data_IF_158009597506
#
_entry.id   IF_158009597506
#
_cell.length_a   1.000
_cell.length_b   1.000
_cell.length_c   1.000
_cell.angle_alpha   90.00
_cell.angle_beta   90.00
_cell.angle_gamma   90.00
#
_symmetry.space_group_name_H-M   'P 1'
#
loop_
_entity.id
_entity.type
_entity.pdbx_description
1 polymer ?
#
# COMPACT_ATOMS: atom_id res chain seq x y z
N UNK A 1 -10.63 16.39 -0.67
CA UNK A 1 -9.81 16.89 -0.14
C UNK A 1 -9.68 16.71 0.96
N UNK A 2 -8.43 16.39 1.20
CA UNK A 2 -7.18 15.31 2.30
C UNK A 2 -6.45 16.38 2.27
N UNK A 3 -6.06 17.25 3.27
CA UNK A 3 -5.15 17.49 4.09
C UNK A 3 -4.12 16.86 4.70
N UNK A 4 -3.32 16.79 4.12
CA UNK A 4 -1.81 16.30 4.97
C UNK A 4 -1.16 17.02 6.12
N UNK A 5 -1.48 16.85 7.50
CA UNK A 5 -0.96 17.45 8.15
C UNK A 5 0.35 16.77 8.28
N UNK A 6 1.48 17.84 8.10
CA UNK A 6 2.91 17.28 8.33
C UNK A 6 3.33 17.05 9.29
N UNK A 7 3.64 15.82 9.80
CA UNK A 7 4.58 15.71 10.41
C UNK A 7 5.63 16.38 10.33
N UNK A 8 5.82 16.97 12.03
CA UNK A 8 6.85 17.83 11.99
C UNK A 8 8.18 17.19 12.67
N UNK A 9 9.17 16.04 11.27
CA UNK A 9 10.27 16.26 11.35
C UNK A 9 11.27 16.45 10.45
N UNK A 10 12.71 16.79 10.89
CA UNK A 10 13.54 17.08 10.21
C UNK A 10 13.38 16.34 8.66
N UNK A 11 12.65 16.95 8.00
CA UNK A 11 12.83 16.12 6.08
C UNK A 11 13.72 15.59 5.55
N UNK A 12 14.71 14.71 5.80
CA UNK A 12 16.25 14.47 5.30
C UNK A 12 15.98 15.24 3.22
N UNK A 13 16.37 15.90 3.21
CA UNK A 13 16.57 16.43 1.48
C UNK A 13 17.79 14.88 0.93
N UNK A 14 17.28 14.24 0.56
CA UNK A 14 18.03 13.28 -0.54
C UNK A 14 17.63 13.28 -1.88
N UNK A 15 18.92 13.16 -1.99
CA UNK A 15 18.70 13.35 -3.99
C UNK A 15 18.63 12.18 -4.15
N UNK A 16 18.16 12.17 -6.14
CA UNK A 16 17.65 11.62 -6.46
C UNK A 16 18.79 10.52 -7.12
N UNK A 17 20.92 10.58 -6.40
CA UNK A 17 21.16 9.57 -6.66
C UNK A 17 21.22 9.26 -5.46
N UNK A 18 21.33 9.22 -4.42
CA UNK A 18 21.10 8.56 -3.37
C UNK A 18 19.91 7.44 -3.31
N UNK A 19 19.09 8.07 -3.57
CA UNK A 19 18.22 6.90 -4.08
C UNK A 19 18.30 5.65 -4.78
N UNK A 20 19.34 6.47 -6.05
CA UNK A 20 19.57 5.27 -6.69
C UNK A 20 20.67 4.29 -6.38
N UNK A 21 21.44 4.80 -5.55
CA UNK A 21 22.62 4.13 -4.69
C UNK A 21 21.47 3.05 -3.73
N UNK A 22 19.91 3.24 -2.96
CA UNK A 22 19.82 2.70 -2.16
C UNK A 22 19.48 1.61 -3.15
N UNK A 23 18.40 1.86 -4.22
CA UNK A 23 17.97 0.48 -4.73
C UNK A 23 18.91 -0.57 -5.78
N UNK A 24 19.72 0.51 -6.18
CA UNK A 24 21.37 -0.51 -6.50
C UNK A 24 21.87 -1.67 -4.94
N UNK A 25 22.24 -1.16 -4.05
CA UNK A 25 22.32 -1.57 -2.35
C UNK A 25 21.49 -2.86 -2.32
N UNK A 26 20.30 -2.50 -2.51
CA UNK A 26 18.54 -3.94 -2.56
C UNK A 26 19.12 -4.80 -3.50
N UNK A 27 19.46 -4.28 -4.41
CA UNK A 27 19.56 -5.83 -5.77
C UNK A 27 20.67 -5.92 -5.13
N UNK A 28 22.14 -5.37 -4.82
CA UNK A 28 23.43 -6.23 -4.53
C UNK A 28 23.14 -7.13 -3.33
N UNK A 29 22.30 -6.91 -2.10
CA UNK A 29 21.94 -7.36 -1.49
C UNK A 29 20.88 -8.70 -1.42
N UNK A 30 20.08 -8.17 -2.11
CA UNK A 30 19.10 -9.39 -2.34
C UNK A 30 18.76 -9.70 -3.90
N UNK A 31 19.47 -10.37 -4.93
CA UNK A 31 19.54 -10.35 -6.42
C UNK A 31 18.48 -10.98 -6.56
N UNK A 32 17.50 -9.97 -7.58
CA UNK A 32 15.93 -10.67 -7.94
C UNK A 32 15.57 -11.86 -8.37
N UNK A 33 16.80 -12.29 -8.83
CA UNK A 33 17.27 -13.58 -9.72
C UNK A 33 17.24 -14.93 -8.77
N UNK A 34 17.73 -14.54 -7.58
CA UNK A 34 18.33 -15.47 -6.68
C UNK A 34 17.00 -16.20 -5.47
N UNK A 35 16.17 -15.12 -5.27
CA UNK A 35 14.34 -15.38 -4.11
C UNK A 35 13.42 -14.98 -4.95
N UNK A 36 12.67 -15.40 -4.13
CA UNK A 36 10.88 -15.03 -4.77
C UNK A 36 10.71 -13.39 -4.69
N UNK A 37 9.51 -13.45 -5.15
CA UNK A 37 9.01 -12.36 -5.22
C UNK A 37 8.22 -11.12 -4.07
N UNK A 38 8.05 -12.53 -2.91
CA UNK A 38 7.61 -12.15 -1.81
C UNK A 38 8.90 -11.58 -0.86
N UNK A 39 9.83 -12.77 -0.92
CA UNK A 39 10.81 -12.42 -0.24
C UNK A 39 11.34 -10.50 -0.71
N UNK A 40 11.88 -10.81 -1.65
CA UNK A 40 11.91 -9.20 -2.82
C UNK A 40 11.47 -8.11 -2.10
N UNK A 41 10.56 -8.31 -2.38
CA UNK A 41 9.46 -7.10 -1.95
C UNK A 41 9.69 -6.95 0.16
N UNK A 42 9.59 -8.13 0.61
CA UNK A 42 9.89 -8.06 2.03
C UNK A 42 11.21 -7.18 2.31
N UNK A 43 11.93 -7.26 1.39
CA UNK A 43 12.89 -6.76 1.75
C UNK A 43 13.43 -5.38 0.79
N UNK A 44 12.37 -4.61 -0.29
CA UNK A 44 12.41 -3.08 -0.53
C UNK A 44 11.59 -2.62 0.71
N UNK A 45 10.81 -3.24 1.05
CA UNK A 45 9.57 -2.57 2.12
C UNK A 45 10.85 -2.74 3.52
N UNK A 46 11.01 -3.28 3.92
CA UNK A 46 12.42 -3.18 4.91
C UNK A 46 13.46 -1.94 5.07
N UNK A 47 13.86 -2.14 3.67
CA UNK A 47 14.32 -0.83 3.04
C UNK A 47 13.78 0.69 2.97
N UNK A 48 12.86 0.45 3.19
CA UNK A 48 12.09 1.65 3.23
C UNK A 48 11.86 2.34 1.23
N UNK A 49 11.91 1.46 0.64
CA UNK A 49 11.70 1.74 -0.64
C UNK A 49 10.67 0.81 -1.26
N UNK A 50 9.81 0.94 -0.83
CA UNK A 50 8.17 0.85 -1.04
C UNK A 50 7.08 1.82 -0.95
N UNK A 51 7.40 2.52 -0.42
CA UNK A 51 7.11 4.13 -0.54
C UNK A 51 7.79 5.16 -0.19
N UNK A 52 8.56 5.74 -0.54
CA UNK A 52 9.57 6.33 -0.22
C UNK A 52 9.12 7.60 0.54
N UNK A 53 7.94 8.10 0.44
CA UNK A 53 7.10 9.07 1.38
C UNK A 53 6.25 8.75 2.62
N UNK A 54 6.37 7.30 2.88
CA UNK A 54 5.99 6.70 4.00
C UNK A 54 7.14 6.99 5.31
N UNK A 55 6.75 6.85 6.41
CA UNK A 55 7.26 6.72 7.41
C UNK A 55 8.29 5.83 7.52
N UNK A 56 9.94 6.39 7.85
CA UNK A 56 10.55 5.04 8.35
C UNK A 56 9.76 3.74 9.22
N UNK A 57 10.70 2.62 8.77
CA UNK A 57 9.96 1.31 9.51
C UNK A 57 8.54 1.06 8.66
N UNK A 58 7.54 1.70 8.16
CA UNK A 58 6.44 1.31 7.47
C UNK A 58 6.69 1.47 6.56
N UNK A 59 7.55 1.00 5.54
CA UNK A 59 8.15 0.80 3.71
C UNK A 59 8.71 2.23 2.91
N UNK A 60 8.67 3.21 4.07
CA UNK A 60 9.28 4.32 3.36
C UNK A 60 10.73 5.33 4.09
N UNK A 61 11.16 6.32 3.50
CA UNK A 61 12.51 6.90 4.31
C UNK A 61 11.87 8.79 4.59
N UNK A 62 10.44 8.43 4.46
CA UNK A 62 9.92 10.20 5.35
C UNK A 62 10.36 11.06 4.16
N UNK A 63 10.07 10.64 3.13
CA UNK A 63 10.38 11.93 2.16
C UNK A 63 9.34 12.57 1.88
N UNK A 64 9.25 13.79 1.64
CA UNK A 64 8.09 14.82 1.26
C UNK A 64 7.39 14.33 -0.51
N UNK A 65 8.08 14.28 -1.16
CA UNK A 65 7.97 13.75 -2.61
C UNK A 65 7.69 12.32 -3.26
N UNK A 66 6.67 12.34 -3.70
CA UNK A 66 6.54 11.06 -4.69
C UNK A 66 7.41 10.92 -5.61
N UNK A 67 8.26 11.69 -5.99
CA UNK A 67 8.99 11.97 -7.53
C UNK A 67 10.15 11.03 -7.10
N UNK A 68 10.60 10.62 -6.36
CA UNK A 68 11.55 9.67 -5.76
C UNK A 68 10.98 8.72 -6.20
N UNK A 69 10.19 7.92 -6.08
CA UNK A 69 9.74 6.32 -6.06
C UNK A 69 9.95 5.93 -7.56
N UNK A 70 9.45 7.13 -8.36
CA UNK A 70 10.08 6.18 -9.85
C UNK A 70 11.29 6.32 -10.00
N UNK A 71 12.36 6.93 -9.42
CA UNK A 71 13.92 6.64 -9.53
C UNK A 71 13.65 5.29 -9.18
N UNK A 72 13.50 5.07 -7.79
CA UNK A 72 13.68 3.68 -7.31
C UNK A 72 13.02 2.35 -8.52
N UNK A 73 11.75 2.70 -8.89
CA UNK A 73 10.80 1.48 -9.84
C UNK A 73 11.61 1.86 -10.79
N UNK A 74 12.81 2.38 -11.63
CA UNK A 74 13.62 2.87 -12.84
C UNK A 74 14.57 1.59 -12.56
N UNK A 75 15.36 1.99 -11.56
CA UNK A 75 16.33 0.85 -10.79
C UNK A 75 16.37 -0.01 -10.71
N UNK A 76 15.44 -0.44 -10.44
CA UNK A 76 14.43 -2.21 -9.77
C UNK A 76 13.71 -2.76 -11.07
N UNK A 77 13.72 -2.22 -12.33
CA UNK A 77 13.04 -2.38 -13.52
C UNK A 77 14.55 -2.79 -14.36
N UNK A 78 15.29 -1.84 -14.18
CA UNK A 78 16.47 -1.80 -14.96
C UNK A 78 17.39 -3.37 -14.50
N UNK A 79 16.88 -3.83 -13.03
CA UNK A 79 17.89 -4.94 -12.46
C UNK A 79 17.34 -6.24 -13.00
N UNK A 80 16.16 -5.96 -13.61
CA UNK A 80 15.60 -7.21 -13.92
C UNK A 80 14.44 -7.72 -13.19
N UNK A 81 14.10 -6.43 -12.21
CA UNK A 81 12.65 -6.87 -10.95
C UNK A 81 11.48 -7.20 -11.88
N UNK A 82 10.45 -8.14 -12.22
CA UNK A 82 9.65 -8.51 -13.27
C UNK A 82 8.29 -8.25 -12.52
N UNK A 83 8.37 -7.79 -11.93
CA UNK A 83 6.89 -6.72 -11.33
C UNK A 83 6.64 -5.89 -11.74
N UNK A 84 5.19 -5.24 -11.41
CA UNK A 84 4.74 -3.98 -10.88
C UNK A 84 3.79 -4.05 -10.22
N UNK A 85 4.08 -3.29 -9.04
CA UNK A 85 3.12 -3.39 -7.73
C UNK A 85 1.79 -3.07 -7.92
N UNK A 86 1.43 -2.49 -8.79
CA UNK A 86 -0.46 -2.07 -9.14
C UNK A 86 -0.82 -3.62 -9.71
N UNK A 87 -0.19 -4.46 -10.24
CA UNK A 87 -0.24 -5.55 -10.81
C UNK A 87 -0.36 -6.34 -9.67
N UNK A 88 0.12 -6.76 -9.03
CA UNK A 88 -0.06 -7.55 -7.66
C UNK A 88 -1.33 -7.45 -6.52
N UNK A 89 -1.78 -6.10 -6.17
CA UNK A 89 -2.66 -5.87 -5.42
C UNK A 89 -2.88 -3.98 -4.99
N UNK A 90 -3.22 -3.80 -6.46
CA UNK A 90 -4.23 -2.35 -6.37
C UNK A 90 -4.70 -1.96 -5.90
N UNK A 91 -5.60 -2.47 -5.17
CA UNK A 91 -6.36 -1.86 -4.06
C UNK A 91 -5.42 -1.54 -2.80
N UNK A 92 -4.82 -2.70 -2.40
CA UNK A 92 -4.19 -2.47 -0.71
C UNK A 92 -3.25 -1.49 -1.68
N UNK A 93 -2.48 -1.40 -2.35
CA UNK A 93 -1.42 -0.79 -2.11
C UNK A 93 -1.94 0.78 -3.12
N UNK A 94 -2.78 1.05 -4.39
CA UNK A 94 -3.15 2.23 -4.24
C UNK A 94 -4.01 3.00 -3.42
N UNK A 95 -5.18 2.09 -2.87
CA UNK A 95 -5.89 2.69 -1.79
C UNK A 95 -5.83 2.31 -0.69
N UNK A 96 -5.36 1.38 -0.25
CA UNK A 96 -5.40 0.40 1.10
C UNK A 96 -4.55 1.34 2.19
N UNK A 97 -3.21 1.32 1.75
CA UNK A 97 -1.64 1.64 2.27
C UNK A 97 -1.82 3.54 2.98
N UNK A 98 -2.57 4.28 1.98
CA UNK A 98 -2.68 5.58 2.34
C UNK A 98 -3.78 5.73 3.56
N UNK A 99 -4.99 4.96 3.25
CA UNK A 99 -5.88 4.97 4.39
C UNK A 99 -5.37 4.17 5.72
N UNK A 100 -4.54 3.24 5.52
CA UNK A 100 -4.12 2.51 6.44
C UNK A 100 -2.86 3.77 7.31
N UNK A 101 -1.77 3.72 6.57
CA UNK A 101 -1.26 5.14 7.04
C UNK A 101 -1.83 6.17 7.96
N UNK A 102 -3.05 6.77 7.45
CA UNK A 102 -3.31 8.04 7.49
C UNK A 102 -4.73 7.77 8.69
N UNK A 103 -5.10 6.49 9.12
CA UNK A 103 -6.39 6.38 9.72
C UNK A 103 -6.31 4.82 11.20
N UNK A 104 -5.35 3.99 10.89
CA UNK A 104 -4.89 3.02 11.76
C UNK A 104 -4.11 3.53 12.60
N UNK A 105 -4.35 2.92 14.14
CA UNK A 105 -3.24 2.33 15.04
C UNK A 105 -1.99 1.83 14.26
N UNK A 106 -1.42 2.31 15.10
CA UNK A 106 0.48 2.34 14.98
C UNK A 106 0.42 0.42 15.08
N UNK A 107 0.05 -0.29 15.98
CA UNK A 107 0.01 -1.46 15.78
C UNK A 107 -0.76 -2.29 14.40
N UNK A 108 -1.66 -1.42 13.33
CA UNK A 108 -2.30 -2.09 12.75
C UNK A 108 -1.57 -1.35 11.64
N UNK A 109 -1.13 -0.60 11.45
CA UNK A 109 -0.15 0.21 10.25
C UNK A 109 1.35 -0.66 10.27
N UNK A 110 1.96 -1.54 11.52
CA UNK A 110 2.95 -2.41 11.49
C UNK A 110 2.64 -3.58 11.25
N UNK A 111 1.30 -4.61 11.85
CA UNK A 111 0.71 -5.54 11.24
C UNK A 111 0.19 -5.50 9.03
N UNK A 112 -0.36 -4.36 9.07
CA UNK A 112 -1.12 -4.69 7.86
C UNK A 112 -0.31 -3.99 6.21
N UNK A 113 0.76 -2.97 6.38
CA UNK A 113 1.54 -1.97 5.61
C UNK A 113 2.42 -3.59 4.68
N UNK A 114 3.32 -4.22 4.98
CA UNK A 114 4.20 -5.41 5.02
C UNK A 114 3.53 -6.14 4.08
N UNK A 115 2.32 -7.13 4.94
CA UNK A 115 1.80 -8.11 3.69
C UNK A 115 0.85 -7.58 2.90
N UNK A 116 0.48 -6.23 2.96
CA UNK A 116 0.12 -5.54 2.09
C UNK A 116 0.84 -5.46 0.46
N UNK A 117 2.13 -4.61 0.96
CA UNK A 117 3.15 -4.14 -0.09
C UNK A 117 3.90 -5.82 -0.67
N UNK A 118 4.24 -7.16 0.03
CA UNK A 118 4.19 -7.57 -0.63
C UNK A 118 3.29 -8.85 -1.44
N UNK A 119 2.21 -8.36 -1.19
CA UNK A 119 1.36 -9.22 -1.90
C UNK A 119 1.20 -10.43 -1.12
N UNK A 120 1.17 -10.65 -0.08
CA UNK A 120 1.17 -12.16 0.78
C UNK A 120 -0.64 -11.95 1.80
N UNK A 121 -0.91 -10.51 1.32
CA UNK A 121 -2.54 -10.11 1.69
C UNK A 121 -3.31 -9.46 0.73
N UNK A 122 -3.48 -9.51 -0.15
CA UNK A 122 -4.32 -9.36 -1.15
C UNK A 122 -5.49 -8.45 -0.38
N UNK A 123 -6.08 -7.58 -1.05
CA UNK A 123 -7.12 -6.69 -1.24
C UNK A 123 -8.10 -6.39 -1.85
N UNK A 124 -9.45 -6.32 -1.66
CA UNK A 124 -10.37 -5.54 -2.58
C UNK A 124 -11.38 -4.35 -2.09
N UNK A 125 -11.68 -4.11 -2.87
CA UNK A 125 -12.74 -2.94 -3.03
C UNK A 125 -14.05 -3.15 -3.29
N UNK A 126 -14.95 -3.19 -1.76
CA UNK A 126 -16.31 -3.59 -1.37
C UNK A 126 -17.02 -2.19 -1.48
N UNK A 127 -17.19 -1.21 -3.13
CA UNK A 127 -17.93 -0.75 -2.84
C UNK A 127 -19.56 -0.27 -3.55
N UNK A 128 -19.70 -0.83 -5.07
CA UNK A 128 -20.35 -0.83 -5.21
C UNK A 128 -21.18 -2.21 -4.87
N UNK A 129 -22.94 -1.64 -5.08
CA UNK A 129 -24.27 -2.64 -4.69
C UNK A 129 -25.06 -2.07 -6.07
N UNK A 130 -26.05 -3.49 -6.21
CA UNK A 130 -26.61 -3.74 -7.43
C UNK A 130 -27.32 -2.45 -7.87
N UNK A 131 -27.47 -1.57 -7.00
CA UNK A 131 -28.53 -0.31 -7.56
C UNK A 131 -27.66 1.22 -7.34
N UNK A 132 -26.50 0.69 -6.82
CA UNK A 132 -25.82 1.73 -6.80
C UNK A 132 -23.91 1.61 -7.28
N UNK A 133 -23.32 2.44 -8.20
CA UNK A 133 -22.52 2.03 -9.14
C UNK A 133 -21.57 3.29 -8.69
N UNK A 134 -21.37 4.32 -9.88
CA UNK A 134 -20.69 6.00 -9.43
C UNK A 134 -20.97 6.60 -8.97
N UNK A 135 -23.19 6.48 -8.42
CA UNK A 135 -23.87 7.28 -7.18
C UNK A 135 -23.40 6.69 -5.89
N UNK A 136 -22.15 6.65 -5.77
CA UNK A 136 -21.49 6.18 -4.17
C UNK A 136 -22.63 6.90 -2.83
N UNK A 137 -23.13 7.70 -3.66
CA UNK A 137 -23.99 8.48 -2.54
C UNK A 137 -25.75 7.66 -2.34
N UNK A 138 -25.79 6.72 -3.08
CA UNK A 138 -26.72 5.84 -3.42
C UNK A 138 -26.46 4.49 -3.05
N UNK A 139 -25.59 4.38 -1.94
CA UNK A 139 -25.26 3.21 -1.42
C UNK A 139 -26.50 3.31 0.05
N UNK A 140 -26.89 1.49 -0.08
CA UNK A 140 -27.51 1.46 1.04
C UNK A 140 -27.15 0.25 2.30
N UNK A 141 -25.89 -0.53 2.35
CA UNK A 141 -25.19 -1.11 3.03
C UNK A 141 -25.03 -0.01 3.96
N UNK A 142 -25.25 -0.60 5.40
CA UNK A 142 -24.86 -0.14 6.73
C UNK A 142 -24.23 -0.95 7.45
N UNK A 143 -23.15 -0.04 8.28
CA UNK A 143 -22.53 -0.57 9.31
C UNK A 143 -22.66 -0.02 10.38
N UNK A 144 -23.59 -0.57 11.45
CA UNK A 144 -23.72 -0.21 12.85
C UNK A 144 -23.02 -0.16 13.98
N UNK A 145 -22.43 0.15 14.94
CA UNK A 145 -21.47 -0.04 16.26
C UNK A 145 -22.60 -0.49 17.11
N UNK A 146 -21.89 -1.71 17.67
CA UNK A 146 -22.79 -2.36 18.58
C UNK A 146 -22.00 -3.06 19.43
N UNK A 147 -21.57 -2.32 20.21
CA UNK A 147 -20.23 -2.47 21.57
C UNK A 147 -19.21 -2.06 20.85
N UNK A 148 -18.36 -2.96 20.69
CA UNK A 148 -16.89 -2.57 19.90
C UNK A 148 -16.90 -3.59 19.18
N UNK A 149 -17.94 -3.68 18.37
CA UNK A 149 -17.84 -4.21 17.05
C UNK A 149 -18.56 -3.88 16.16
N UNK A 150 -18.22 -3.53 14.53
CA UNK A 150 -19.49 -3.32 13.83
C UNK A 150 -20.04 -4.03 12.92
N UNK A 151 -21.57 -3.96 12.70
CA UNK A 151 -22.37 -5.35 12.36
C UNK A 151 -22.53 -4.36 11.16
N UNK A 152 -21.83 -4.88 9.94
CA UNK A 152 -22.39 -4.94 8.40
C UNK A 152 -23.24 -5.66 7.69
N UNK A 153 -24.49 -4.80 7.31
CA UNK A 153 -25.39 -5.56 6.24
C UNK A 153 -25.39 -4.85 5.14
N UNK A 154 -25.30 -5.65 3.95
CA UNK A 154 -25.56 -4.77 2.62
C UNK A 154 -25.39 -5.73 1.67
N UNK A 155 -25.32 -5.88 0.67
CA UNK A 155 -24.71 -6.15 -0.40
C UNK A 155 -23.50 -5.53 -1.59
N UNK A 156 -22.79 -6.15 -1.78
CA UNK A 156 -21.45 -5.79 -2.76
C UNK A 156 -21.20 -6.43 -3.84
N UNK A 157 -20.68 -6.15 -5.15
CA UNK A 157 -20.69 -6.35 -6.33
C UNK A 157 -19.80 -5.78 -6.86
N UNK A 158 -19.50 -6.75 -8.23
CA UNK A 158 -18.10 -6.47 -8.94
C UNK A 158 -16.73 -6.12 -8.58
N UNK A 159 -16.94 -7.25 -7.42
CA UNK A 159 -15.23 -6.74 -6.82
C UNK A 159 -14.48 -7.48 -6.88
N UNK A 160 -13.73 -6.80 -7.75
CA UNK A 160 -12.32 -7.49 -8.30
C UNK A 160 -11.44 -8.10 -7.22
N UNK A 161 -10.79 -9.29 -7.57
CA UNK A 161 -10.39 -10.07 -6.41
C UNK A 161 -10.59 -10.67 -5.90
N UNK A 162 -12.10 -10.67 -4.98
CA UNK A 162 -12.60 -10.89 -3.93
C UNK A 162 -12.37 -12.55 -3.96
N UNK A 163 -12.28 -13.06 -4.83
CA UNK A 163 -12.01 -14.39 -4.48
C UNK A 163 -10.37 -15.01 -3.72
N UNK A 164 -9.57 -13.82 -3.90
CA UNK A 164 -7.87 -14.45 -3.67
C UNK A 164 -8.00 -13.36 -2.41
N UNK A 165 -8.67 -12.26 -1.93
CA UNK A 165 -8.58 -10.87 -0.92
C UNK A 165 -8.80 -11.49 0.27
N UNK A 166 -8.04 -11.61 1.59
CA UNK A 166 -7.94 -11.43 2.97
C UNK A 166 -8.30 -10.01 3.31
N UNK A 167 -8.73 -9.31 2.92
CA UNK A 167 -8.95 -7.88 3.68
C UNK A 167 -10.16 -6.93 1.85
N UNK A 168 -10.85 -6.35 2.88
CA UNK A 168 -12.13 -5.49 1.43
C UNK A 168 -11.87 -4.22 2.34
N UNK A 169 -12.04 -2.89 1.72
CA UNK A 169 -12.31 -1.55 1.76
C UNK A 169 -13.45 -1.30 1.59
N UNK A 170 -14.52 -1.22 2.79
CA UNK A 170 -15.91 -0.94 2.93
C UNK A 170 -16.38 0.22 2.74
N UNK A 171 -17.22 0.49 1.39
CA UNK A 171 -18.08 1.86 2.29
C UNK A 171 -19.20 1.81 2.19
N UNK A 172 -19.80 1.48 3.95
CA UNK A 172 -21.33 1.36 4.23
C UNK A 172 -21.76 2.88 4.32
#
# INVERSE_FOLDING_TARGET
FIFCETYGGTVAEITEAEIRDLAKKLVEEVPPDKVDQFEFRGAQFDHGLAFVQFPEGLGGLGLESRKLQTVVDAELRGAGVPYHDLAINPIGIGMGAPVVLTYASDEQKERLLRPMFTGEEIWCQLFSEPGAGSDVAGLSSRAVLDGDEWIVNGQKVWTTLAHVSKWGMLVA
#
